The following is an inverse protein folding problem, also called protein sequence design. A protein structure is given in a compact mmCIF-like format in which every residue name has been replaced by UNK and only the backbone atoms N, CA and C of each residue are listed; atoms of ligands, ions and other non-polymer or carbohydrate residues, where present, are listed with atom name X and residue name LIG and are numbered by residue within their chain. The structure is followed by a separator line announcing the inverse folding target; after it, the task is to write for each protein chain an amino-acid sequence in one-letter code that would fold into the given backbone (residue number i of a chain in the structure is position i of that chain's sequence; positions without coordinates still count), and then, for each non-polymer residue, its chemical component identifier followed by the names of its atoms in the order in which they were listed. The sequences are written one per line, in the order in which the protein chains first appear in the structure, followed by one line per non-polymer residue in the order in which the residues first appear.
data_IF_125218750175
#
_entry.id   IF_125218750175
#
_cell.length_a   1.000
_cell.length_b   1.000
_cell.length_c   1.000
_cell.angle_alpha   90.00
_cell.angle_beta   90.00
_cell.angle_gamma   90.00
#
_symmetry.space_group_name_H-M   'P 1'
#
loop_
_entity.id
_entity.type
_entity.pdbx_description
1 polymer ?
#
# COMPACT_ATOMS: atom_id res chain seq x y z
N UNK A 1 -12.54 -2.70 24.24
CA UNK A 1 -11.28 -2.82 23.61
C UNK A 1 -10.26 -4.40 23.41
N UNK A 2 -9.93 -5.03 22.39
CA UNK A 2 -9.34 -6.11 22.55
C UNK A 2 -7.76 -5.97 22.78
N UNK A 3 -7.12 -6.64 23.51
CA UNK A 3 -5.31 -6.14 24.23
C UNK A 3 -4.60 -5.83 22.54
N UNK A 4 -4.58 -6.73 21.63
CA UNK A 4 -4.04 -6.45 20.38
C UNK A 4 -4.50 -5.50 19.71
N UNK A 5 -5.57 -4.85 19.70
CA UNK A 5 -6.27 -3.97 18.37
C UNK A 5 -5.87 -2.66 19.45
N UNK A 6 -5.57 -2.57 20.79
CA UNK A 6 -5.55 -1.21 21.78
C UNK A 6 -4.09 -1.18 21.16
N UNK A 7 -2.78 -2.14 21.01
CA UNK A 7 -1.68 -1.99 20.80
C UNK A 7 -1.49 -1.68 19.46
N UNK A 8 -2.03 -2.44 18.48
CA UNK A 8 -2.50 -1.89 17.24
C UNK A 8 -2.47 -0.37 17.21
N UNK A 9 -3.49 -0.35 17.34
CA UNK A 9 -3.84 1.13 17.38
C UNK A 9 -3.15 2.48 18.12
N UNK A 10 -2.49 2.19 18.78
CA UNK A 10 -1.39 2.95 19.39
C UNK A 10 -0.49 2.52 18.74
N UNK A 11 0.48 1.34 17.97
CA UNK A 11 1.25 1.79 16.87
C UNK A 11 0.91 2.59 16.34
N UNK A 12 -0.32 2.65 15.72
CA UNK A 12 -0.59 3.49 14.09
C UNK A 12 -0.62 4.80 15.05
N UNK A 13 -1.61 4.91 15.86
CA UNK A 13 -1.25 6.15 16.48
C UNK A 13 -0.11 6.92 16.55
N UNK A 14 1.08 6.60 17.19
CA UNK A 14 2.47 7.22 17.40
C UNK A 14 3.51 6.80 16.45
N UNK A 15 3.24 5.94 15.85
CA UNK A 15 4.08 6.08 14.26
C UNK A 15 3.57 6.18 12.87
N UNK A 16 2.67 6.21 13.13
CA UNK A 16 2.22 6.80 11.71
C UNK A 16 1.27 8.19 10.88
N UNK A 17 1.88 8.56 10.31
CA UNK A 17 0.70 9.75 9.84
C UNK A 17 -0.10 9.76 8.59
N UNK A 18 -1.54 10.17 9.20
CA UNK A 18 -2.10 10.21 7.71
C UNK A 18 -1.76 11.43 6.72
N UNK A 19 -2.09 11.17 4.77
CA UNK A 19 -1.83 11.39 3.95
C UNK A 19 -2.84 11.85 3.30
N UNK A 20 -3.28 12.52 2.30
CA UNK A 20 -4.27 12.71 1.39
C UNK A 20 -4.04 12.66 0.24
N UNK A 21 -4.06 11.65 -0.42
CA UNK A 21 -3.74 12.09 -2.27
C UNK A 21 -4.70 12.07 -3.11
N UNK A 22 -4.28 12.65 -3.91
CA UNK A 22 -5.24 12.58 -5.25
C UNK A 22 -4.46 12.07 -6.76
N UNK A 23 -5.53 11.80 -7.47
CA UNK A 23 -4.90 11.77 -8.89
C UNK A 23 -4.58 12.98 -10.01
N UNK A 24 -3.59 12.92 -10.26
CA UNK A 24 -3.53 14.12 -11.33
C UNK A 24 -3.31 14.05 -12.85
N UNK A 25 -4.14 13.16 -12.67
CA UNK A 25 -4.59 12.32 -14.09
C UNK A 25 -6.30 12.44 -13.94
N UNK A 26 -6.72 12.80 -15.27
CA UNK A 26 -8.59 12.38 -14.83
C UNK A 26 -9.18 10.89 -15.02
N UNK A 27 -7.70 10.23 -15.76
CA UNK A 27 -8.21 8.49 -16.54
C UNK A 27 -7.27 7.74 -15.72
N UNK A 28 -6.91 8.30 -14.81
CA UNK A 28 -6.05 7.53 -13.42
C UNK A 28 -7.47 7.41 -12.14
N UNK A 29 -7.93 6.28 -12.03
CA UNK A 29 -9.12 5.60 -11.19
C UNK A 29 -8.30 4.44 -9.86
N UNK A 30 -7.89 4.75 -8.89
CA UNK A 30 -8.14 3.72 -8.04
C UNK A 30 -9.62 2.51 -8.10
N UNK A 31 -9.05 1.49 -7.76
CA UNK A 31 -9.84 0.41 -7.90
C UNK A 31 -10.26 0.05 -6.29
N UNK A 32 -11.27 -0.69 -6.15
CA UNK A 32 -11.58 -1.51 -4.99
C UNK A 32 -11.61 -2.72 -4.74
N UNK A 33 -11.16 -3.53 -3.50
CA UNK A 33 -11.40 -4.96 -3.51
C UNK A 33 -12.75 -5.15 -2.47
N UNK A 34 -13.11 -6.19 -2.23
CA UNK A 34 -14.08 -6.81 -0.96
C UNK A 34 -13.17 -6.34 0.34
N UNK A 35 -11.97 -6.27 0.24
CA UNK A 35 -11.60 -5.88 1.82
C UNK A 35 -11.17 -4.41 1.64
N UNK A 36 -12.38 -3.65 1.37
CA UNK A 36 -12.30 -2.15 1.32
C UNK A 36 -11.42 -1.32 2.95
N UNK A 37 -11.57 -2.16 3.17
CA UNK A 37 -11.32 -1.73 4.88
C UNK A 37 -9.88 -2.45 4.85
N UNK A 38 -8.90 -1.41 5.33
CA UNK A 38 -7.57 -1.00 5.47
C UNK A 38 -6.57 -2.19 5.10
N UNK A 39 -6.05 -1.52 3.46
CA UNK A 39 -5.39 -2.02 2.62
C UNK A 39 -3.45 -2.14 2.94
N UNK A 40 -2.95 -2.74 4.05
CA UNK A 40 -1.72 -3.17 4.45
C UNK A 40 -0.21 -3.22 3.60
N UNK A 41 0.37 -1.98 2.86
CA UNK A 41 1.90 -2.23 2.53
C UNK A 41 2.73 -2.71 3.64
N UNK A 42 2.87 -4.32 3.52
CA UNK A 42 3.91 -4.80 4.34
C UNK A 42 4.72 -5.68 3.11
N UNK A 43 5.68 -6.34 4.37
CA UNK A 43 6.94 -7.03 3.96
C UNK A 43 5.86 -8.35 4.18
N UNK A 44 5.82 -9.29 3.09
CA UNK A 44 4.49 -10.32 3.61
C UNK A 44 5.63 -11.94 3.89
N UNK A 45 5.74 -11.45 5.53
CA UNK A 45 6.17 -12.71 6.01
C UNK A 45 5.51 -12.85 7.65
N UNK A 46 4.66 -13.66 8.09
CA UNK A 46 3.81 -14.08 9.05
C UNK A 46 5.17 -14.61 9.89
N UNK A 47 5.28 -13.74 11.52
CA UNK A 47 5.89 -14.26 12.67
C UNK A 47 7.22 -14.24 12.94
N UNK A 48 7.89 -13.74 11.59
CA UNK A 48 9.15 -12.93 11.67
C UNK A 48 9.56 -11.84 12.40
N UNK A 49 8.93 -10.39 11.15
CA UNK A 49 8.93 -9.03 12.07
C UNK A 49 7.75 -8.47 11.36
N UNK A 50 7.34 -7.05 12.02
CA UNK A 50 5.98 -6.45 11.79
C UNK A 50 6.49 -4.98 11.24
N UNK A 51 6.25 -4.96 10.34
CA UNK A 51 6.63 -3.16 9.75
C UNK A 51 5.49 -3.12 8.58
N UNK A 52 4.62 -1.64 8.94
CA UNK A 52 3.59 -1.56 7.89
C UNK A 52 4.32 -0.32 7.17
N UNK A 53 4.49 -0.01 6.10
CA UNK A 53 5.01 0.98 5.63
C UNK A 53 3.57 2.09 5.22
N UNK A 54 2.88 1.51 4.63
CA UNK A 54 1.64 2.30 4.48
C UNK A 54 0.23 1.45 4.84
N UNK A 55 -0.64 2.25 5.32
CA UNK A 55 -2.25 1.76 5.17
C UNK A 55 -2.72 2.59 4.93
N UNK A 56 -3.53 1.93 3.52
CA UNK A 56 -4.38 2.70 2.77
C UNK A 56 -5.79 2.24 2.43
N UNK A 57 -6.91 3.75 2.88
CA UNK A 57 -8.30 3.67 1.93
C UNK A 57 -8.15 4.15 1.37
N UNK A 58 -9.07 3.98 -0.16
CA UNK A 58 -9.48 4.13 -1.00
C UNK A 58 -10.89 4.80 -0.90
N UNK A 59 -10.88 6.30 -0.90
CA UNK A 59 -11.92 7.35 -0.62
C UNK A 59 -13.30 7.12 -1.72
N UNK A 60 -12.50 7.05 -2.88
CA UNK A 60 -13.04 7.36 -3.91
C UNK A 60 -12.26 7.11 -5.21
N UNK A 61 -12.68 7.86 -6.28
CA UNK A 61 -11.52 6.83 -7.73
C UNK A 61 -10.47 8.07 -7.88
N UNK A 62 -10.52 9.13 -7.20
CA UNK A 62 -9.59 9.67 -7.70
C UNK A 62 -9.27 10.35 -5.74
N UNK A 63 -9.55 9.79 -5.01
CA UNK A 63 -8.69 10.32 -3.36
C UNK A 63 -8.25 8.78 -2.78
N UNK A 64 -7.39 8.67 -2.42
CA UNK A 64 -7.10 7.87 -1.57
C UNK A 64 -6.45 8.26 0.08
N UNK A 65 -6.77 7.84 0.86
CA UNK A 65 -6.12 8.35 2.31
C UNK A 65 -4.96 7.30 2.69
N UNK A 66 -3.59 7.70 2.79
CA UNK A 66 -2.54 6.53 3.63
C UNK A 66 -2.33 6.82 5.05
N UNK A 67 -2.25 6.18 5.73
CA UNK A 67 -1.53 6.00 6.99
C UNK A 67 0.03 5.84 6.23
N UNK A 68 0.73 6.84 6.89
CA UNK A 68 2.24 6.40 6.09
C UNK A 68 3.28 6.49 7.31
N UNK A 69 3.91 5.24 7.29
CA UNK A 69 5.04 5.16 8.59
C UNK A 69 5.89 6.78 8.93
N UNK A 70 5.98 6.81 9.39
CA UNK A 70 6.73 7.89 10.29
C UNK A 70 8.95 7.11 10.06
N UNK A 71 9.17 5.98 9.68
CA UNK A 71 9.88 5.71 9.31
C UNK A 71 10.04 5.66 7.83
N UNK A 72 9.42 6.44 6.89
CA UNK A 72 9.70 6.80 5.70
C UNK A 72 9.86 8.15 5.47
N UNK A 73 11.22 8.42 4.03
CA UNK A 73 11.29 10.06 3.79
C UNK A 73 9.91 10.79 3.39
N UNK A 74 9.78 12.06 4.20
CA UNK A 74 9.14 12.53 4.62
C UNK A 74 10.02 14.34 3.94
N UNK A 75 8.59 15.44 3.49
CA UNK A 75 9.59 16.39 2.82
C UNK A 75 10.39 17.34 3.67
N UNK A 76 9.52 17.74 4.64
CA UNK A 76 10.10 18.71 5.27
C UNK A 76 11.06 18.33 6.50
N UNK A 77 10.77 17.21 6.78
CA UNK A 77 12.11 16.46 7.87
C UNK A 77 13.10 16.32 8.09
N UNK A 78 13.18 16.06 6.05
CA UNK A 78 14.42 15.56 5.45
C UNK A 78 15.14 16.63 4.95
N UNK A 79 14.81 18.09 5.39
CA UNK A 79 15.57 19.01 5.33
C UNK A 79 16.54 19.22 6.07
N UNK A 80 16.25 18.51 7.48
CA UNK A 80 17.23 18.51 8.75
C UNK A 80 18.41 16.63 7.97
N UNK A 81 19.26 17.14 7.61
CA UNK A 81 20.64 15.66 7.31
C UNK A 81 20.49 14.88 8.80
N UNK A 82 20.32 15.18 10.01
CA UNK A 82 20.55 14.47 11.13
C UNK A 82 19.20 13.59 10.89
N UNK A 83 18.27 14.42 11.21
CA UNK A 83 16.66 13.64 11.68
C UNK A 83 16.94 12.87 10.38
N UNK A 84 17.16 12.82 9.16
CA UNK A 84 17.23 11.86 7.73
C UNK A 84 17.67 11.01 8.26
N UNK A 85 19.17 11.02 8.59
CA UNK A 85 20.16 10.01 8.91
C UNK A 85 19.58 8.90 9.63
N UNK A 86 19.00 10.23 11.49
CA UNK A 86 18.12 9.15 12.12
C UNK A 86 17.30 7.59 12.09
N UNK A 87 16.13 8.56 10.74
CA UNK A 87 15.25 7.73 10.71
C UNK A 87 15.51 6.76 9.37
N UNK A 88 16.41 6.56 8.53
CA UNK A 88 17.41 6.18 7.90
C UNK A 88 17.82 4.87 8.72
N UNK A 89 18.67 4.95 9.53
CA UNK A 89 18.87 4.30 10.53
C UNK A 89 18.38 3.44 11.23
N UNK A 90 16.90 4.04 11.63
CA UNK A 90 15.93 3.30 12.40
C UNK A 90 15.18 2.18 11.71
N UNK A 91 14.80 2.69 10.01
CA UNK A 91 14.34 2.09 8.71
C UNK A 91 14.97 0.80 9.14
N UNK A 92 16.56 0.98 8.45
CA UNK A 92 17.75 0.00 8.69
C UNK A 92 17.44 -1.18 9.50
N UNK A 93 17.39 -0.48 10.96
CA UNK A 93 17.26 -1.33 12.13
C UNK A 93 15.83 -2.26 12.12
N UNK A 94 14.95 -1.86 11.47
CA UNK A 94 13.67 -2.79 11.44
C UNK A 94 13.62 -3.42 10.97
N UNK A 95 14.51 -3.23 9.50
CA UNK A 95 14.57 -4.18 7.86
C UNK A 95 15.05 -5.72 8.76
N UNK A 96 16.69 -5.31 9.80
CA UNK A 96 17.63 -6.48 9.88
C UNK A 96 16.60 -7.62 10.58
N UNK A 97 15.63 -7.61 10.85
CA UNK A 97 14.94 -8.74 11.67
C UNK A 97 14.43 -9.58 10.02
N UNK A 98 14.27 -8.84 9.00
CA UNK A 98 13.66 -9.79 7.69
C UNK A 98 15.19 -10.39 7.08
N UNK A 99 14.85 -11.95 6.58
CA UNK A 99 15.91 -12.60 6.19
C UNK A 99 16.14 -11.87 4.46
N UNK A 100 15.88 -11.04 4.14
CA UNK A 100 16.30 -10.43 2.83
C UNK A 100 15.87 -8.86 3.37
N UNK A 101 16.94 -7.95 4.02
CA UNK A 101 16.43 -6.66 4.81
C UNK A 101 16.43 -5.66 3.77
N UNK A 102 17.43 -5.80 2.83
CA UNK A 102 17.63 -4.66 1.32
C UNK A 102 16.18 -4.71 0.19
N UNK A 103 15.77 -5.91 0.16
CA UNK A 103 14.78 -6.44 -0.48
C UNK A 103 13.02 -6.14 0.30
N UNK A 104 13.23 -5.74 1.70
CA UNK A 104 11.75 -5.56 2.68
C UNK A 104 11.87 -4.22 2.21
N UNK A 105 11.80 -3.17 1.06
CA UNK A 105 11.52 -2.41 0.86
C UNK A 105 9.86 -1.94 0.57
N UNK A 106 9.49 -0.85 0.74
CA UNK A 106 8.38 -0.36 0.76
C UNK A 106 8.15 0.01 -1.32
N UNK A 107 7.40 -0.10 -1.63
CA UNK A 107 6.47 0.19 -3.22
C UNK A 107 6.27 1.58 -3.32
N UNK A 108 6.20 2.11 -1.97
CA UNK A 108 5.76 3.95 -2.11
C UNK A 108 7.23 4.54 -1.18
N UNK A 109 8.03 4.00 -1.45
CA UNK A 109 9.16 4.92 -0.14
C UNK A 109 9.87 5.81 -0.64
N UNK A 110 9.59 6.71 -1.85
CA UNK A 110 10.03 7.71 -2.29
C UNK A 110 8.49 8.78 -2.76
N UNK A 111 7.65 8.02 -2.02
CA UNK A 111 6.37 9.10 -2.57
C UNK A 111 6.86 10.73 -1.67
N UNK A 112 6.62 11.48 -2.49
CA UNK A 112 6.82 12.81 -2.24
C UNK A 112 5.56 13.61 -1.50
N UNK A 113 5.55 13.06 -0.11
CA UNK A 113 4.40 13.71 1.21
C UNK A 113 5.17 14.63 2.30
N UNK A 114 4.25 15.02 2.68
CA UNK A 114 4.55 15.70 4.60
C UNK A 114 3.36 15.23 5.27
N UNK A 115 4.13 15.84 6.58
CA UNK A 115 2.93 15.50 7.32
C UNK A 115 2.23 16.52 7.45
N UNK A 116 0.73 16.70 8.42
CA UNK A 116 -0.33 17.16 8.25
C UNK A 116 0.48 18.17 9.19
N UNK A 117 0.53 19.84 9.02
CA UNK A 117 1.04 20.94 10.12
C UNK A 117 -0.04 21.74 10.70
N UNK A 118 0.54 22.06 11.50
CA UNK A 118 0.48 23.07 12.39
C UNK A 118 0.03 24.45 12.10
N UNK A 119 -1.64 25.25 11.80
CA UNK A 119 -1.55 26.24 11.14
C UNK A 119 -1.10 27.37 12.05
N UNK A 120 -0.61 27.38 13.38
CA UNK A 120 0.33 28.24 14.03
C UNK A 120 1.77 28.42 13.63
N UNK A 121 2.09 26.87 12.85
CA UNK A 121 3.69 27.08 12.55
C UNK A 121 3.60 27.38 11.19
N UNK A 122 4.78 27.84 10.58
CA UNK A 122 5.07 28.50 9.49
C UNK A 122 6.59 28.52 8.81
N UNK A 123 6.81 27.72 7.96
CA UNK A 123 8.40 27.50 7.25
C UNK A 123 8.79 28.95 6.78
N UNK A 124 10.14 29.07 7.43
CA UNK A 124 10.81 30.40 7.64
C UNK A 124 12.18 29.60 7.18
N UNK A 125 12.66 30.17 5.69
CA UNK A 125 14.16 29.79 5.57
C UNK A 125 14.35 28.49 5.94
N UNK A 126 13.75 27.51 5.41
CA UNK A 126 13.93 26.18 5.51
C UNK A 126 13.61 25.28 7.65
N UNK A 127 13.02 26.63 8.23
CA UNK A 127 12.62 26.23 9.68
C UNK A 127 11.41 26.41 10.27
N UNK A 128 10.53 25.29 10.97
CA UNK A 128 9.89 25.33 11.03
C UNK A 128 9.65 26.55 12.20
N UNK A 129 9.19 27.26 12.29
CA UNK A 129 8.98 28.56 13.26
C UNK A 129 7.26 28.30 13.72
N UNK A 130 7.22 29.03 14.93
CA UNK A 130 5.85 29.25 15.71
C UNK A 130 5.70 30.91 14.79
N UNK A 131 4.40 31.10 14.60
CA UNK A 131 3.92 31.87 13.98
C UNK A 131 2.35 32.72 14.81
N UNK A 132 2.05 32.19 16.11
CA UNK A 132 1.38 32.28 16.76
C UNK A 132 1.82 33.63 18.22
N UNK A 133 0.81 34.14 18.76
CA UNK A 133 0.57 34.94 19.82
C UNK A 133 0.15 33.88 20.89
N UNK A 134 1.26 33.26 21.67
CA UNK A 134 0.68 32.36 22.44
C UNK A 134 1.25 30.95 22.80
N UNK A 135 1.07 30.34 24.08
CA UNK A 135 1.98 28.70 24.09
C UNK A 135 0.73 28.15 23.17
N UNK A 136 0.71 27.52 22.75
CA UNK A 136 -0.40 26.01 21.95
C UNK A 136 -1.10 25.11 23.18
N UNK A 137 -2.35 25.14 23.50
CA UNK A 137 -2.88 24.41 23.94
C UNK A 137 -3.20 23.14 22.82
N UNK A 138 -3.47 22.06 23.14
CA UNK A 138 -3.70 20.69 22.17
C UNK A 138 -4.87 21.26 21.57
N UNK A 139 -6.22 21.43 22.82
CA UNK A 139 -7.67 22.15 22.39
C UNK A 139 -7.81 22.47 21.01
N UNK A 140 -6.99 23.79 20.86
CA UNK A 140 -6.68 24.80 19.76
C UNK A 140 -6.29 24.27 18.25
N UNK A 141 -5.67 23.41 18.54
CA UNK A 141 -4.64 22.87 17.60
C UNK A 141 -5.21 22.31 16.41
N UNK A 142 -5.38 23.34 15.39
CA UNK A 142 -6.23 22.97 13.63
C UNK A 142 -5.03 22.58 13.17
N UNK A 143 -5.18 21.51 12.28
CA UNK A 143 -4.25 20.56 11.71
C UNK A 143 -4.52 20.91 9.94
N UNK A 144 -3.49 21.65 9.54
CA UNK A 144 -3.62 21.40 8.15
C UNK A 144 -3.29 20.48 7.03
N UNK A 145 -4.14 19.66 5.92
CA UNK A 145 -3.77 18.52 5.72
C UNK A 145 -3.25 18.86 4.20
N UNK A 146 -2.26 18.88 3.58
CA UNK A 146 -2.27 19.13 2.48
C UNK A 146 -2.81 17.97 1.26
N UNK A 147 -2.86 18.41 0.50
CA UNK A 147 -3.79 17.27 -0.77
C UNK A 147 -2.46 17.20 -1.52
N UNK A 148 -2.10 15.85 -1.92
CA UNK A 148 -1.00 15.32 -2.52
C UNK A 148 -1.23 14.85 -3.68
N UNK A 149 -1.73 15.96 -4.96
CA UNK A 149 -1.39 15.19 -6.48
C UNK A 149 -0.36 14.49 -6.79
N UNK A 150 -0.56 13.25 -7.42
CA UNK A 150 0.57 11.81 -7.37
C UNK A 150 0.14 11.84 -9.12
N UNK A 151 1.40 11.11 -9.32
CA UNK A 151 1.57 10.41 -10.66
C UNK A 151 0.89 9.67 -11.29
N UNK A 152 0.54 9.11 -12.20
CA UNK A 152 0.12 8.02 -12.47
C UNK A 152 0.68 6.37 -12.58
N UNK A 153 1.82 6.92 -12.60
CA UNK A 153 3.01 5.65 -12.20
C UNK A 153 2.62 5.13 -10.28
N UNK A 154 2.51 6.33 -9.51
CA UNK A 154 2.44 6.04 -8.18
C UNK A 154 0.87 5.59 -8.08
N UNK A 155 -0.05 5.94 -8.69
CA UNK A 155 -1.44 5.76 -8.95
C UNK A 155 -1.56 4.15 -9.07
N UNK A 156 -0.63 3.44 -9.86
CA UNK A 156 -0.42 2.14 -10.59
C UNK A 156 0.22 1.29 -9.43
N UNK A 157 0.90 1.74 -8.83
CA UNK A 157 2.04 1.28 -7.52
C UNK A 157 0.78 0.95 -6.82
N UNK A 158 -0.11 2.03 -6.08
CA UNK A 158 -1.12 1.75 -5.01
C UNK A 158 -1.68 0.70 -5.24
N UNK A 159 -2.35 0.88 -6.66
CA UNK A 159 -3.41 -0.11 -7.20
C UNK A 159 -2.41 -1.89 -6.82
N UNK A 160 -1.62 -1.71 -7.67
CA UNK A 160 -0.62 -3.03 -7.37
C UNK A 160 -0.68 -3.31 -5.98
N UNK A 161 -0.85 -3.10 -4.90
CA UNK A 161 -0.95 -3.10 -3.83
C UNK A 161 -1.97 -3.59 -3.31
N UNK A 162 -3.23 -3.26 -4.04
CA UNK A 162 -4.74 -3.51 -3.95
C UNK A 162 -4.77 -5.07 -4.46
N UNK A 163 -4.25 -5.54 -6.12
CA UNK A 163 -4.42 -6.43 -6.53
C UNK A 163 -3.29 -7.68 -5.55
N UNK A 164 -2.26 -7.36 -5.04
CA UNK A 164 -2.01 -8.09 -4.71
C UNK A 164 -2.58 -8.56 -3.09
N UNK A 165 -3.13 -7.71 -2.59
CA UNK A 165 -4.35 -7.89 -1.37
C UNK A 165 -5.53 -8.93 -1.37
N UNK A 166 -6.06 -8.48 -2.84
CA UNK A 166 -6.95 -9.13 -3.62
C UNK A 166 -7.00 -10.11 -3.87
N UNK A 167 -6.21 -11.04 -3.78
CA UNK A 167 -5.74 -12.27 -3.75
C UNK A 167 -6.65 -13.25 -2.61
N UNK A 168 -7.72 -14.06 -3.17
CA UNK A 168 -8.86 -14.83 -2.64
C UNK A 168 -9.98 -14.44 -2.46
N UNK A 169 -9.91 -13.28 -2.99
CA UNK A 169 -11.18 -12.42 -2.89
C UNK A 169 -11.83 -12.77 -4.34
N UNK A 170 -13.52 -12.10 -4.99
CA UNK A 170 -14.74 -12.05 -6.09
C UNK A 170 -14.58 -11.23 -6.65
N UNK A 171 -14.41 -10.13 -6.11
CA UNK A 171 -14.87 -8.92 -6.45
C UNK A 171 -13.72 -7.86 -6.70
N UNK A 172 -13.55 -7.09 -7.63
CA UNK A 172 -12.96 -5.33 -7.76
C UNK A 172 -13.66 -5.04 -8.38
N UNK A 173 -13.94 -4.01 -8.18
CA UNK A 173 -15.03 -2.45 -8.54
C UNK A 173 -14.03 -1.33 -9.01
N UNK A 174 -14.56 -0.85 -9.75
CA UNK A 174 -14.10 -0.03 -10.55
C UNK A 174 -14.68 1.05 -11.63
N UNK A 175 -14.44 1.86 -11.67
CA UNK A 175 -15.63 2.97 -12.20
C UNK A 175 -15.54 2.99 -13.91
N UNK A 176 -14.53 3.03 -14.31
CA UNK A 176 -14.31 2.96 -15.76
C UNK A 176 -13.32 1.50 -15.91
N UNK A 177 -13.96 0.93 -17.39
CA UNK A 177 -13.52 -0.21 -18.00
C UNK A 177 -11.58 0.12 -18.76
N UNK A 178 -11.59 1.50 -18.76
CA UNK A 178 -9.74 1.74 -19.71
C UNK A 178 -9.39 1.94 -18.13
N UNK A 179 -9.55 2.98 -17.05
CA UNK A 179 -8.84 2.46 -15.50
C UNK A 179 -8.69 1.21 -15.31
N UNK A 180 -9.32 0.74 -15.26
CA UNK A 180 -9.35 -1.34 -14.83
C UNK A 180 -8.69 -2.11 -15.59
N UNK A 181 -7.91 -1.54 -17.14
CA UNK A 181 -7.47 -1.84 -17.76
C UNK A 181 -5.97 -1.74 -17.88
N UNK A 182 -5.81 -0.42 -17.88
CA UNK A 182 -4.50 0.63 -17.21
C UNK A 182 -3.55 0.25 -16.53
N UNK A 183 -4.45 -0.30 -15.25
CA UNK A 183 -4.16 -1.18 -13.30
C UNK A 183 -3.61 -2.61 -13.74
N UNK A 184 -4.08 -3.70 -14.95
CA UNK A 184 -4.28 -4.46 -14.86
C UNK A 184 -3.25 -4.85 -15.87
N UNK A 185 -2.81 -4.01 -16.52
CA UNK A 185 -1.59 -3.73 -17.32
C UNK A 185 -0.16 -3.64 -16.78
N UNK A 186 -0.30 -2.26 -16.14
CA UNK A 186 0.68 -1.88 -14.81
C UNK A 186 1.13 -2.93 -14.29
N UNK A 187 0.28 -3.70 -13.76
CA UNK A 187 0.31 -4.81 -12.50
C UNK A 187 1.04 -6.25 -12.87
N UNK A 188 0.07 -6.29 -14.40
CA UNK A 188 0.46 -7.84 -14.71
C UNK A 188 2.07 -7.69 -15.49
N UNK A 189 2.29 -6.62 -15.83
CA UNK A 189 3.93 -6.37 -16.38
C UNK A 189 4.76 -6.06 -15.50
N UNK A 190 4.68 -5.30 -14.31
CA UNK A 190 5.75 -4.96 -13.01
C UNK A 190 6.42 -6.12 -12.59
N UNK A 191 7.65 -5.76 -13.00
CA UNK A 191 8.46 -7.14 -12.49
C UNK A 191 8.85 -6.84 -11.10
N UNK A 192 8.50 -8.59 -11.03
CA UNK A 192 9.01 -8.64 -9.37
C UNK A 192 10.60 -8.17 -9.03
N UNK A 193 10.39 -8.07 -7.78
CA UNK A 193 11.88 -7.82 -6.89
C UNK A 193 12.44 -8.43 -6.51
N UNK A 194 13.81 -8.93 -6.35
CA UNK A 194 14.49 -9.68 -6.05
C UNK A 194 13.69 -10.05 -4.54
N UNK A 195 13.74 -11.52 -4.04
CA UNK A 195 13.90 -11.84 -2.45
C UNK A 195 11.54 -12.40 -2.22
N UNK A 196 12.12 -12.75 -1.04
CA UNK A 196 10.50 -12.64 -0.02
C UNK A 196 9.35 -12.54 -0.39
N UNK A 197 10.17 -10.31 -0.30
CA UNK A 197 8.88 -9.63 -0.10
C UNK A 197 8.21 -9.36 -1.46
N UNK A 198 8.95 -9.25 -2.74
CA UNK A 198 8.47 -9.25 -4.17
C UNK A 198 6.74 -9.41 -4.02
N UNK A 199 6.09 -8.51 -4.96
CA UNK A 199 4.63 -9.20 -5.12
C UNK A 199 4.26 -10.32 -6.02
N UNK A 200 3.69 -11.09 -6.35
CA UNK A 200 3.71 -12.20 -7.01
C UNK A 200 5.22 -13.46 -7.41
N UNK A 201 5.05 -13.90 -6.43
CA UNK A 201 5.99 -14.78 -5.83
C UNK A 201 4.68 -15.55 -5.70
N UNK A 202 4.93 -17.05 -6.71
CA UNK A 202 4.57 -18.13 -7.05
C UNK A 202 5.42 -19.39 -6.73
N UNK A 203 4.12 -20.55 -6.45
CA UNK A 203 5.40 -21.30 -6.31
C UNK A 203 5.13 -22.47 -7.70
N UNK A 204 6.68 -23.25 -7.26
CA UNK A 204 6.23 -24.34 -8.65
C UNK A 204 5.19 -25.59 -8.78
N UNK A 205 4.58 -25.71 -7.93
CA UNK A 205 3.48 -26.45 -7.63
C UNK A 205 2.11 -25.70 -7.76
N UNK A 206 1.18 -26.76 -7.92
CA UNK A 206 -0.27 -25.83 -8.47
C UNK A 206 -0.74 -24.66 -7.33
N UNK A 207 -0.18 -23.97 -7.62
CA UNK A 207 -0.32 -22.44 -6.83
C UNK A 207 -1.62 -21.43 -7.43
N UNK A 208 -2.63 -21.46 -6.61
CA UNK A 208 -3.76 -20.33 -6.61
C UNK A 208 -3.53 -19.05 -7.13
N UNK A 209 -1.82 -18.59 -6.81
CA UNK A 209 -1.78 -17.23 -6.76
C UNK A 209 -1.25 -17.39 -8.25
N UNK A 210 -0.62 -18.15 -8.62
CA UNK A 210 -0.36 -18.14 -10.36
C UNK A 210 -1.71 -18.51 -11.02
N UNK A 211 -3.16 -19.24 -10.48
CA UNK A 211 -4.59 -19.34 -11.03
C UNK A 211 -4.82 -17.92 -11.47
N UNK A 212 -5.00 -17.21 -9.63
CA UNK A 212 -5.14 -15.54 -9.86
C UNK A 212 -4.54 -14.97 -11.02
N UNK A 213 -3.52 -14.63 -10.79
CA UNK A 213 -3.04 -13.85 -12.22
C UNK A 213 -2.91 -14.39 -13.34
N UNK A 214 -3.77 -15.40 -13.11
CA UNK A 214 -4.41 -15.94 -15.00
C UNK A 214 -5.40 -15.55 -15.24
N UNK A 215 -6.20 -15.34 -14.25
CA UNK A 215 -7.90 -14.92 -14.31
C UNK A 215 -7.50 -13.45 -14.45
N UNK A 216 -7.12 -12.49 -13.57
CA UNK A 216 -6.56 -11.56 -13.99
C UNK A 216 -6.01 -10.86 -15.21
N UNK A 217 -5.12 -11.93 -15.74
CA UNK A 217 -4.55 -11.34 -17.37
C UNK A 217 -5.93 -11.91 -18.21
N UNK A 218 -6.26 -12.55 -17.86
CA UNK A 218 -7.90 -13.42 -18.54
C UNK A 218 -8.89 -12.03 -18.70
N UNK A 219 -8.69 -11.25 -17.64
CA UNK A 219 -10.10 -10.14 -17.78
C UNK A 219 -9.02 -8.91 -18.32
N UNK A 220 -7.66 -8.37 -18.12
CA UNK A 220 -7.39 -7.61 -18.60
C UNK A 220 -7.22 -7.87 -20.48
N UNK A 221 -7.19 -9.18 -21.13
CA UNK A 221 -7.00 -9.58 -22.46
C UNK A 221 -8.88 -9.26 -22.71
N UNK A 222 -9.80 -9.64 -22.16
CA UNK A 222 -11.05 -9.47 -22.31
C UNK A 222 -11.34 -7.77 -22.75
N UNK A 223 -10.72 -6.80 -22.03
CA UNK A 223 -10.74 -5.10 -22.21
C UNK A 223 -9.86 -4.93 -22.50
N UNK A 224 -9.32 -5.57 -23.99
CA UNK A 224 -8.45 -5.64 -24.98
C UNK A 224 -7.09 -5.45 -25.14
N UNK A 225 -6.49 -5.95 -23.99
CA UNK A 225 -4.86 -6.04 -23.74
C UNK A 225 -4.28 -7.45 -23.84
N UNK A 226 -2.95 -6.82 -24.30
CA UNK A 226 -2.26 -8.11 -24.91
C UNK A 226 -1.03 -8.50 -23.50
N UNK A 227 -1.23 -7.85 -22.30
CA UNK A 227 -0.12 -8.10 -21.45
C UNK A 227 -0.09 -9.49 -20.81
N UNK A 228 1.17 -9.94 -20.36
CA UNK A 228 1.48 -11.03 -20.08
C UNK A 228 1.65 -11.06 -18.82
N UNK A 229 1.47 -11.71 -17.71
CA UNK A 229 1.58 -11.80 -16.35
C UNK A 229 3.52 -12.19 -16.26
N UNK A 230 4.09 -11.48 -15.34
CA UNK A 230 5.29 -11.63 -15.38
C UNK A 230 5.14 -11.99 -13.80
N UNK A 231 5.71 -12.79 -13.51
CA UNK A 231 5.75 -13.82 -11.97
C UNK A 231 6.91 -14.65 -11.63
N UNK A 232 7.19 -14.89 -10.30
CA UNK A 232 8.37 -15.13 -10.10
C UNK A 232 7.85 -16.32 -9.68
N UNK A 233 8.86 -17.97 -10.04
CA UNK A 233 8.65 -18.90 -9.63
C UNK A 233 9.49 -19.50 -8.73
N UNK A 234 8.87 -19.82 -7.10
CA UNK A 234 9.91 -20.31 -6.36
C UNK A 234 9.83 -21.75 -6.40
N UNK A 235 10.70 -22.71 -6.48
CA UNK A 235 10.96 -24.05 -6.31
C UNK A 235 10.49 -23.85 -4.75
N UNK A 236 9.27 -25.38 -4.43
CA UNK A 236 9.11 -25.89 -3.43
C UNK A 236 9.96 -25.82 -2.60
N UNK A 237 10.92 -25.22 -1.65
CA UNK A 237 11.33 -26.00 -0.73
C UNK A 237 10.49 -26.42 0.37
N UNK A 238 10.22 -27.98 0.67
CA UNK A 238 9.42 -28.45 1.61
C UNK A 238 10.11 -27.97 3.47
N UNK A 239 9.17 -26.56 3.51
CA UNK A 239 9.05 -26.25 5.05
C UNK A 239 8.14 -26.45 5.82
N UNK A 240 8.06 -27.25 6.48
CA UNK A 240 7.19 -27.83 7.41
C UNK A 240 6.82 -26.19 8.46
N UNK A 241 5.44 -25.81 8.39
CA UNK A 241 4.73 -24.73 9.09
C UNK A 241 3.32 -24.16 8.27
N UNK A 242 2.49 -24.81 9.33
CA UNK A 242 1.27 -24.31 9.66
C UNK A 242 0.00 -24.53 8.68
N UNK A 243 -0.73 -25.48 8.48
CA UNK A 243 -2.08 -26.25 8.21
C UNK A 243 -3.11 -24.93 8.16
N UNK A 244 -3.34 -23.54 7.84
CA UNK A 244 -4.69 -22.43 7.49
C UNK A 244 -5.14 -22.40 6.20
N UNK A 245 -4.23 -23.22 5.19
CA UNK A 245 -4.96 -23.34 4.07
C UNK A 245 -5.79 -24.43 3.90
N UNK A 246 -5.89 -25.34 4.08
CA UNK A 246 -6.80 -26.44 4.12
C UNK A 246 -8.39 -26.15 4.41
N UNK A 247 -8.88 -25.00 4.84
CA UNK A 247 -9.91 -24.32 4.92
C UNK A 247 -10.71 -23.69 4.73
N UNK A 248 -10.36 -23.15 3.50
CA UNK A 248 -11.03 -22.29 2.97
C UNK A 248 -12.22 -22.83 1.73
N UNK A 249 -13.50 -22.71 1.34
CA UNK A 249 -14.41 -23.78 0.92
C UNK A 249 -14.04 -23.10 -0.53
N UNK A 250 -14.17 -24.22 -0.82
CA UNK A 250 -14.52 -24.08 -3.06
C UNK A 250 -15.12 -23.32 -3.52
N UNK A 251 -14.83 -21.76 -4.31
CA UNK A 251 -16.06 -21.56 -4.60
C UNK A 251 -16.28 -21.81 -5.65
N UNK A 252 -17.79 -22.13 -5.69
CA UNK A 252 -19.38 -22.20 -6.15
C UNK A 252 -19.57 -21.25 -7.22
N UNK A 253 -19.31 -20.87 -8.90
CA UNK A 253 -19.75 -20.27 -9.55
C UNK A 253 -21.59 -19.72 -9.55
N UNK A 254 -21.94 -18.96 -9.24
CA UNK A 254 -22.78 -18.57 -9.53
C UNK A 254 -23.16 -17.03 -10.59
N UNK A 255 -23.78 -17.53 -11.13
CA UNK A 255 -23.61 -16.61 -12.44
C UNK A 255 -24.92 -15.24 -12.30
N UNK A 256 -24.73 -14.21 -12.88
CA UNK A 256 -25.71 -13.15 -12.95
C UNK A 256 -26.27 -12.40 -12.06
N UNK A 257 -25.99 -10.98 -11.83
CA UNK A 257 -26.92 -9.92 -11.50
C UNK A 257 -26.52 -8.54 -12.23
N UNK A 258 -27.03 -8.37 -13.06
CA UNK A 258 -27.25 -7.02 -14.13
C UNK A 258 -28.44 -5.91 -13.01
N UNK A 259 -27.46 -4.59 -12.43
CA UNK A 259 -28.47 -3.76 -12.50
C UNK A 259 -27.50 -2.77 -11.88
N UNK A 260 -27.73 -1.30 -13.29
CA UNK A 260 -28.48 -0.79 -13.77
C UNK A 260 -28.93 0.34 -12.51
N UNK A 261 -28.28 1.29 -11.94
CA UNK A 261 -28.37 3.09 -11.62
C UNK A 261 -27.58 3.46 -11.46
#
# INVERSE_FOLDING_TARGET
VYRHDARWAYIVMCCMYPVICATSQQDDEFVLSEHTYCLHERPNMPGVAYTEFHIMYVIGPHIVLLLRSDLLPEIVEDMDDAAKQTRERELAKGMRAYPNPDQARSLLHDLPVAKPQKTYTRDVHNRMVFSGTGVPTVETDKLLFPLFSIDSETVQLIISVIFEKAFGLSTIVYCTSTALRLALDFYLALSTREGDFSMKNVLDEPDLKYLYLKKLQSVSHNLGSTTKVVCKVKRSTKYQGVDWLSKQPLIRSRSRVTSLC
#
